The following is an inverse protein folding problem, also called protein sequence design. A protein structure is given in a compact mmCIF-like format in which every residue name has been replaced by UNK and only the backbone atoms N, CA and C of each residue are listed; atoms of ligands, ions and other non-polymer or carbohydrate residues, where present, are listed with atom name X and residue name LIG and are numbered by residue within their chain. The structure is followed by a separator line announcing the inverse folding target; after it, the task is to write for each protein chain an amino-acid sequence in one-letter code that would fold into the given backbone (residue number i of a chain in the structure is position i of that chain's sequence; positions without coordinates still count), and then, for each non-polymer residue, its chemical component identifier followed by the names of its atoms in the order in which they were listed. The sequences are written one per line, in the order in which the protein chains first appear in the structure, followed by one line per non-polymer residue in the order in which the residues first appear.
data_IF_168234025023
#
_entry.id   IF_168234025023
#
_cell.length_a   1.000
_cell.length_b   1.000
_cell.length_c   1.000
_cell.angle_alpha   90.00
_cell.angle_beta   90.00
_cell.angle_gamma   90.00
#
_symmetry.space_group_name_H-M   'P 1'
#
loop_
_entity.id
_entity.type
_entity.pdbx_description
1 polymer ?
#
# COMPACT_ATOMS: atom_id res chain seq x y z
N UNK A 1 30.91 11.84 48.57
CA UNK A 1 30.21 11.55 47.62
C UNK A 1 30.56 11.50 46.22
N UNK A 2 31.01 10.08 45.58
CA UNK A 2 31.60 10.48 44.48
C UNK A 2 30.94 10.20 43.47
N UNK A 3 30.46 10.62 41.98
CA UNK A 3 29.51 10.45 41.51
C UNK A 3 30.33 9.06 40.55
N UNK A 4 29.28 8.38 40.40
CA UNK A 4 30.23 7.21 39.22
C UNK A 4 29.95 7.77 37.59
N UNK A 5 31.59 8.35 37.18
CA UNK A 5 31.17 8.43 35.74
C UNK A 5 31.05 7.42 35.06
N UNK A 6 29.81 7.84 34.19
CA UNK A 6 29.45 7.06 33.36
C UNK A 6 30.29 6.38 31.92
N UNK A 7 30.68 5.02 31.93
CA UNK A 7 31.56 5.31 30.51
C UNK A 7 30.95 5.85 29.06
N UNK A 8 31.52 6.68 28.42
CA UNK A 8 31.25 7.35 26.92
C UNK A 8 30.78 6.19 26.18
N UNK A 9 29.85 5.63 25.56
CA UNK A 9 29.29 5.49 24.44
C UNK A 9 30.29 5.78 23.30
N UNK A 10 30.91 4.61 22.56
CA UNK A 10 31.80 5.13 21.59
C UNK A 10 30.98 5.82 20.01
N UNK A 11 31.77 6.74 20.23
CA UNK A 11 31.37 7.52 18.48
C UNK A 11 30.89 6.68 17.37
N UNK A 12 29.23 6.53 17.41
CA UNK A 12 28.69 6.02 16.51
C UNK A 12 28.89 7.11 15.28
N UNK A 13 29.69 6.57 14.07
CA UNK A 13 29.92 7.16 12.54
C UNK A 13 28.25 7.46 12.36
N UNK A 14 27.53 8.96 12.12
CA UNK A 14 26.63 8.66 11.60
C UNK A 14 26.14 8.09 9.90
N UNK A 15 25.60 6.73 10.15
CA UNK A 15 25.43 6.26 8.38
C UNK A 15 25.08 7.26 7.57
N UNK A 16 25.62 7.39 6.15
CA UNK A 16 24.88 8.25 5.39
C UNK A 16 23.77 7.71 5.35
N UNK A 17 22.57 8.37 5.62
CA UNK A 17 21.32 8.54 5.65
C UNK A 17 20.84 8.57 4.08
N UNK A 18 20.83 7.85 3.07
CA UNK A 18 20.77 7.83 1.52
C UNK A 18 19.35 8.28 2.04
N UNK A 19 18.64 9.01 1.51
CA UNK A 19 17.58 9.77 1.32
C UNK A 19 16.91 9.54 0.05
N UNK A 20 15.97 8.78 -0.12
CA UNK A 20 15.48 8.45 -1.22
C UNK A 20 15.00 9.65 -2.06
N UNK A 21 15.03 10.07 -3.03
CA UNK A 21 14.34 10.99 -3.76
C UNK A 21 12.68 10.97 -3.52
N UNK A 22 12.04 9.85 -3.29
CA UNK A 22 10.81 9.56 -3.18
C UNK A 22 10.82 8.31 -2.07
N UNK A 23 9.81 8.52 -0.81
CA UNK A 23 10.48 7.30 -0.20
C UNK A 23 9.56 6.39 -0.43
N UNK A 24 9.53 5.21 -0.31
CA UNK A 24 9.52 3.65 -0.46
C UNK A 24 8.49 3.26 0.63
N UNK A 25 7.22 2.33 0.48
CA UNK A 25 7.24 1.52 1.06
C UNK A 25 8.25 0.26 1.77
N UNK A 26 8.54 0.55 3.10
CA UNK A 26 9.61 -0.75 3.86
C UNK A 26 8.88 -1.99 3.41
N UNK A 27 9.49 -2.98 2.68
CA UNK A 27 8.70 -4.24 2.79
C UNK A 27 9.14 -5.03 3.20
N UNK A 28 8.83 -5.73 4.50
CA UNK A 28 8.58 -6.87 5.30
C UNK A 28 7.33 -7.95 4.76
N UNK A 29 7.39 -8.83 3.85
CA UNK A 29 6.27 -9.70 3.63
C UNK A 29 5.76 -9.67 4.93
N UNK A 30 4.46 -8.98 4.44
CA UNK A 30 3.48 -8.65 5.71
C UNK A 30 2.16 -9.39 4.97
N UNK A 31 1.41 -10.22 5.94
CA UNK A 31 0.28 -11.03 6.01
C UNK A 31 -0.97 -9.88 5.12
N UNK A 32 -1.64 -10.83 4.67
CA UNK A 32 -3.03 -10.10 3.79
C UNK A 32 -3.20 -8.95 4.82
N UNK A 33 -4.26 -7.94 4.21
CA UNK A 33 -4.74 -6.95 5.00
C UNK A 33 -6.10 -7.52 5.70
N UNK A 34 -6.91 -7.27 6.57
CA UNK A 34 -7.85 -7.77 7.36
C UNK A 34 -8.82 -6.48 6.45
N UNK A 35 -9.93 -7.10 6.45
CA UNK A 35 -11.18 -6.16 6.46
C UNK A 35 -11.27 -5.15 6.76
N UNK A 36 -11.12 -4.97 8.26
CA UNK A 36 -11.39 -3.70 8.73
C UNK A 36 -10.16 -2.73 8.72
N UNK A 37 -8.83 -3.17 8.63
CA UNK A 37 -7.66 -2.10 7.93
C UNK A 37 -8.35 -1.65 6.82
N UNK A 38 -8.50 -2.50 5.89
CA UNK A 38 -9.27 -1.95 4.51
C UNK A 38 -9.83 -0.70 5.05
N UNK A 39 -11.28 -0.50 5.72
CA UNK A 39 -11.92 0.50 6.36
C UNK A 39 -11.17 1.21 6.72
N UNK A 40 -10.35 1.31 7.93
CA UNK A 40 -10.20 2.26 9.06
C UNK A 40 -8.67 2.78 8.72
N UNK A 41 -7.65 1.87 8.08
CA UNK A 41 -6.16 1.85 8.11
C UNK A 41 -5.94 3.25 7.63
N UNK A 42 -5.19 4.71 7.68
CA UNK A 42 -5.00 5.44 6.88
C UNK A 42 -3.88 4.75 5.51
N UNK A 43 -3.86 5.45 4.37
CA UNK A 43 -3.36 4.83 3.11
C UNK A 43 -2.02 5.74 3.39
N UNK A 44 -1.59 5.48 4.19
CA UNK A 44 -0.02 5.71 4.51
C UNK A 44 0.88 4.69 3.04
N UNK A 45 2.28 5.59 3.16
CA UNK A 45 3.37 4.79 2.28
C UNK A 45 3.95 2.91 2.76
N UNK A 46 3.51 3.06 3.82
CA UNK A 46 3.44 1.34 4.45
C UNK A 46 2.63 0.63 4.14
N UNK A 47 1.40 1.10 4.69
CA UNK A 47 -0.01 0.45 4.70
C UNK A 47 -0.18 0.21 2.36
N UNK A 48 -0.51 1.53 2.02
CA UNK A 48 0.10 1.55 0.34
C UNK A 48 0.99 0.16 -0.50
N UNK A 49 2.22 -0.01 0.62
CA UNK A 49 3.16 -1.26 -0.11
C UNK A 49 2.41 -2.55 0.22
N UNK A 50 1.90 -2.75 1.52
CA UNK A 50 1.47 -4.25 2.09
C UNK A 50 -0.13 -4.17 1.26
N UNK A 51 -0.86 -2.95 1.03
CA UNK A 51 -1.73 -3.97 0.05
C UNK A 51 -1.88 -3.95 -1.34
N UNK A 52 -0.10 -3.63 -2.21
CA UNK A 52 0.22 -3.44 -3.30
C UNK A 52 1.06 -4.84 -3.57
N UNK A 53 1.47 -5.39 -2.40
CA UNK A 53 1.87 -6.83 -1.99
C UNK A 53 1.16 -8.07 -2.28
N UNK A 54 0.21 -7.64 -1.73
CA UNK A 54 -0.93 -8.23 -0.83
C UNK A 54 -2.15 -8.60 -2.78
N UNK A 55 -2.46 -7.12 -3.62
CA UNK A 55 -2.79 -7.34 -4.61
C UNK A 55 -2.14 -7.82 -5.76
N UNK A 56 -0.42 -8.12 -5.56
CA UNK A 56 0.26 -8.76 -6.76
C UNK A 56 -0.03 -10.20 -6.09
N UNK A 57 -0.13 -10.82 -5.00
CA UNK A 57 0.15 -11.83 -4.52
C UNK A 57 -0.90 -12.62 -5.12
N UNK A 58 -2.26 -11.97 -4.62
CA UNK A 58 -3.88 -12.61 -5.02
C UNK A 58 -4.05 -13.08 -6.61
N UNK A 59 -3.00 -11.88 -7.31
CA UNK A 59 -3.22 -11.60 -8.66
C UNK A 59 -1.88 -13.07 -9.45
N UNK A 60 -1.15 -13.52 -8.74
CA UNK A 60 -0.09 -13.92 -9.04
C UNK A 60 -0.54 -15.64 -8.66
N UNK A 61 -1.32 -15.95 -7.58
CA UNK A 61 -1.44 -16.97 -6.56
C UNK A 61 -3.17 -17.64 -7.38
N UNK A 62 -3.61 -16.68 -7.54
CA UNK A 62 -5.11 -17.01 -8.03
C UNK A 62 -5.74 -16.30 -8.84
N UNK A 63 -5.07 -16.12 -10.44
CA UNK A 63 -4.90 -15.64 -11.25
C UNK A 63 -5.97 -14.54 -11.42
N UNK A 64 -6.44 -13.94 -10.24
CA UNK A 64 -7.33 -12.57 -10.40
C UNK A 64 -6.94 -11.39 -10.75
N UNK A 65 -7.46 -11.07 -11.97
CA UNK A 65 -7.22 -9.90 -13.38
C UNK A 65 -8.09 -8.98 -12.37
N UNK A 66 -7.00 -7.95 -12.30
CA UNK A 66 -8.05 -6.68 -11.31
C UNK A 66 -8.82 -5.90 -12.76
N UNK A 67 -8.48 -6.23 -13.90
CA UNK A 67 -9.66 -6.17 -14.59
C UNK A 67 -11.39 -6.42 -15.25
N UNK A 68 -10.64 -7.98 -14.65
CA UNK A 68 -12.26 -8.89 -14.63
C UNK A 68 -13.47 -8.09 -14.21
N UNK A 69 -13.11 -7.75 -12.92
CA UNK A 69 -14.65 -7.64 -11.60
C UNK A 69 -14.26 -5.82 -11.11
N UNK A 70 -12.87 -5.04 -12.06
CA UNK A 70 -13.48 -3.38 -11.91
C UNK A 70 -13.51 -2.92 -13.23
N UNK A 71 -14.10 -1.83 -13.03
CA UNK A 71 -14.55 -0.98 -14.31
C UNK A 71 -13.04 -0.36 -14.54
N UNK A 72 -12.89 -0.56 -15.93
CA UNK A 72 -11.85 0.15 -16.22
C UNK A 72 -11.28 1.56 -15.81
N UNK A 73 -12.35 2.34 -14.77
CA UNK A 73 -11.81 3.67 -14.44
C UNK A 73 -11.10 2.72 -12.97
N UNK A 74 -11.48 2.34 -12.33
CA UNK A 74 -11.02 1.56 -10.68
C UNK A 74 -9.86 0.88 -10.86
N UNK A 75 -10.03 -0.19 -12.23
CA UNK A 75 -8.71 -0.30 -12.18
C UNK A 75 -7.07 0.68 -12.61
N UNK A 76 -7.50 1.26 -13.21
CA UNK A 76 -6.70 2.83 -13.31
C UNK A 76 -6.18 3.30 -12.06
N UNK A 77 -7.46 3.47 -11.11
CA UNK A 77 -7.52 4.11 -9.76
C UNK A 77 -6.51 3.47 -8.83
N UNK A 78 -6.83 2.13 -8.88
CA UNK A 78 -6.11 1.27 -8.23
C UNK A 78 -4.27 1.10 -8.52
N UNK A 79 -4.31 1.23 -9.70
CA UNK A 79 -2.69 1.55 -10.45
C UNK A 79 -2.06 2.65 -10.28
N UNK A 80 -3.04 3.91 -10.32
CA UNK A 80 -2.50 5.14 -9.63
C UNK A 80 -1.88 5.20 -8.35
N UNK A 81 -2.82 4.51 -7.59
CA UNK A 81 -2.66 4.93 -6.02
C UNK A 81 -1.75 3.92 -5.89
N UNK A 82 -2.23 2.77 -5.91
CA UNK A 82 -1.18 1.23 -5.31
C UNK A 82 0.40 0.87 -5.92
N UNK A 83 0.48 1.35 -7.05
CA UNK A 83 1.67 0.76 -7.51
C UNK A 83 2.38 2.05 -7.98
N UNK A 84 3.82 1.91 -8.10
CA UNK A 84 4.88 2.85 -8.38
C UNK A 84 4.79 2.87 -9.89
N UNK A 85 4.87 4.43 -10.17
CA UNK A 85 4.52 4.71 -11.54
C UNK A 85 5.81 4.27 -12.28
N UNK A 86 6.30 3.83 -13.56
CA UNK A 86 7.24 3.36 -14.37
C UNK A 86 8.62 4.02 -14.59
N UNK A 87 8.20 5.31 -14.89
CA UNK A 87 8.75 6.53 -15.22
C UNK A 87 9.85 6.81 -13.68
N UNK A 88 9.45 7.05 -13.00
CA UNK A 88 10.21 7.11 -11.78
C UNK A 88 10.24 6.16 -10.40
N UNK A 89 9.26 5.23 -10.86
CA UNK A 89 9.47 4.25 -9.90
C UNK A 89 8.46 5.15 -8.77
N UNK A 90 7.85 6.40 -8.59
CA UNK A 90 7.52 7.00 -7.82
C UNK A 90 5.94 6.83 -7.15
N UNK A 91 5.74 6.48 -6.34
CA UNK A 91 4.62 6.63 -5.28
C UNK A 91 3.61 8.45 -5.48
N UNK A 92 2.82 8.22 -6.19
CA UNK A 92 1.63 9.05 -6.31
C UNK A 92 0.95 9.69 -4.78
N UNK A 93 1.04 10.50 -4.34
CA UNK A 93 0.13 11.00 -3.33
C UNK A 93 -1.57 10.92 -3.81
N UNK A 94 -2.32 11.71 -2.64
CA UNK A 94 -3.40 12.01 -3.00
C UNK A 94 -3.89 13.05 -3.96
N UNK A 95 -3.00 13.86 -3.67
CA UNK A 95 -3.40 15.52 -4.57
C UNK A 95 -2.60 14.91 -6.10
N UNK A 96 -1.80 14.28 -6.34
CA UNK A 96 -1.18 13.94 -7.50
C UNK A 96 -2.09 13.09 -8.10
N UNK A 97 -2.81 12.06 -7.66
CA UNK A 97 -4.09 11.18 -7.70
C UNK A 97 -5.14 12.18 -8.49
N UNK A 98 -5.61 12.97 -7.35
CA UNK A 98 -6.82 13.68 -7.86
C UNK A 98 -6.73 14.51 -8.81
N UNK A 99 -5.04 15.12 -9.20
CA UNK A 99 -4.78 15.88 -10.63
C UNK A 99 -4.97 14.73 -12.02
N UNK A 100 -4.81 13.68 -11.95
CA UNK A 100 -5.00 12.96 -12.66
C UNK A 100 -6.44 12.31 -13.11
N UNK A 101 -7.35 12.17 -12.34
CA UNK A 101 -8.77 11.28 -12.30
C UNK A 101 -9.60 12.45 -11.61
N UNK A 102 -10.53 13.08 -12.18
CA UNK A 102 -11.50 13.98 -11.91
C UNK A 102 -12.60 12.86 -10.06
N UNK A 103 -12.00 12.86 -9.76
CA UNK A 103 -13.04 12.44 -8.34
C UNK A 103 -13.12 13.36 -7.60
N UNK A 104 -14.09 13.87 -7.12
CA UNK A 104 -14.64 15.16 -6.46
C UNK A 104 -13.90 15.41 -4.63
N UNK A 105 -12.37 14.99 -4.57
CA UNK A 105 -12.08 15.06 -3.64
C UNK A 105 -11.57 14.30 -2.94
N UNK A 106 -10.46 14.24 -1.95
CA UNK A 106 -9.43 13.21 -0.64
C UNK A 106 -10.52 12.40 -0.66
N UNK A 107 -11.80 13.24 0.32
CA UNK A 107 -12.38 11.98 1.01
C UNK A 107 -13.22 11.00 0.05
N UNK A 108 -13.56 11.03 -0.76
CA UNK A 108 -14.13 10.68 -2.29
C UNK A 108 -13.64 9.83 -3.01
N UNK A 109 -11.90 10.23 -3.14
CA UNK A 109 -10.78 9.17 -3.37
C UNK A 109 -10.67 8.38 -2.22
N UNK A 110 -10.75 7.96 -1.15
CA UNK A 110 -10.55 7.33 0.05
C UNK A 110 -11.85 6.54 -0.20
N UNK A 111 -12.75 7.26 -0.17
CA UNK A 111 -14.43 6.12 -0.48
C UNK A 111 -14.22 5.05 -1.03
N UNK A 112 -14.18 5.60 -2.37
CA UNK A 112 -13.94 5.05 -3.62
C UNK A 112 -12.43 4.16 -3.93
N UNK A 113 -11.41 3.75 -3.03
CA UNK A 113 -10.32 3.31 -2.85
C UNK A 113 -10.61 2.01 -1.87
N UNK A 114 -11.50 2.70 -0.81
CA UNK A 114 -11.60 2.05 0.30
C UNK A 114 -13.00 0.76 -0.31
N UNK A 115 -13.88 0.79 -1.20
CA UNK A 115 -14.89 0.04 -2.05
C UNK A 115 -14.45 -0.95 -2.91
N UNK A 116 -13.34 -0.27 -3.61
CA UNK A 116 -12.46 -1.33 -4.42
C UNK A 116 -11.91 -2.33 -4.10
N UNK A 117 -11.14 -1.85 -3.06
CA UNK A 117 -10.57 -3.13 -2.38
C UNK A 117 -11.02 -3.89 -1.52
N UNK A 118 -12.28 -3.44 -1.11
CA UNK A 118 -12.66 -4.24 -0.12
C UNK A 118 -13.67 -5.26 -0.60
N UNK A 119 -14.22 -5.09 -2.11
CA UNK A 119 -14.84 -5.54 -3.35
C UNK A 119 -13.70 -6.88 -4.01
N UNK A 120 -12.47 -6.36 -3.72
CA UNK A 120 -11.13 -7.11 -4.08
C UNK A 120 -11.22 -7.86 -3.00
N UNK A 121 -11.06 -8.29 -1.75
CA UNK A 121 -11.40 -8.61 -0.37
C UNK A 121 -11.97 -9.88 -0.76
N UNK A 122 -13.04 -9.51 -0.74
CA UNK A 122 -14.43 -10.31 -0.92
C UNK A 122 -14.76 -11.55 -1.70
N UNK A 123 -13.94 -11.04 -3.09
CA UNK A 123 -13.81 -11.72 -4.10
C UNK A 123 -12.92 -12.85 -4.09
N UNK A 124 -11.63 -12.58 -3.30
CA UNK A 124 -10.22 -12.96 -3.19
C UNK A 124 -10.32 -14.17 -2.00
N UNK A 125 -11.37 -13.88 -0.97
CA UNK A 125 -12.19 -14.95 0.00
C UNK A 125 -13.29 -15.62 -0.51
N UNK A 126 -13.70 -15.64 -1.26
CA UNK A 126 -14.73 -16.54 -1.99
C UNK A 126 -14.12 -17.42 -2.79
N UNK A 127 -13.07 -17.12 -3.38
CA UNK A 127 -11.99 -17.98 -4.18
C UNK A 127 -11.54 -18.82 -3.49
N UNK A 128 -10.91 -18.59 -2.23
CA UNK A 128 -10.01 -19.22 -1.24
C UNK A 128 -11.33 -20.40 -0.44
N UNK A 129 -12.66 -19.89 -0.22
CA UNK A 129 -13.72 -20.80 0.13
C UNK A 129 -14.25 -21.61 -0.94
N UNK A 130 -13.68 -21.74 -2.17
CA UNK A 130 -14.31 -22.68 -3.50
C UNK A 130 -13.24 -24.00 -3.22
N UNK A 131 -11.63 -23.42 -3.07
CA UNK A 131 -10.69 -24.39 -3.17
C UNK A 131 -10.44 -25.43 -2.19
N UNK A 132 -11.86 -25.82 -1.18
CA UNK A 132 -11.75 -26.63 -0.31
C UNK A 132 -13.33 -27.62 -0.62
N UNK A 133 -12.94 -27.75 -1.75
CA UNK A 133 -14.11 -29.10 -2.27
C UNK A 133 -13.20 -30.11 -3.32
#
# INVERSE_FOLDING_TARGET
MVKPSQPWLPKIKPEKIIKLKYPQPSGKLQESPKKFELLHHPFNLKFKGRVRSWIEEEMRVRELILEDFLDKSDGKLVKLYFFPQEKAKKWLNQEEVLRTVHVGGKKKLRERLVEILVKFWEKSRALKGISVL
#
